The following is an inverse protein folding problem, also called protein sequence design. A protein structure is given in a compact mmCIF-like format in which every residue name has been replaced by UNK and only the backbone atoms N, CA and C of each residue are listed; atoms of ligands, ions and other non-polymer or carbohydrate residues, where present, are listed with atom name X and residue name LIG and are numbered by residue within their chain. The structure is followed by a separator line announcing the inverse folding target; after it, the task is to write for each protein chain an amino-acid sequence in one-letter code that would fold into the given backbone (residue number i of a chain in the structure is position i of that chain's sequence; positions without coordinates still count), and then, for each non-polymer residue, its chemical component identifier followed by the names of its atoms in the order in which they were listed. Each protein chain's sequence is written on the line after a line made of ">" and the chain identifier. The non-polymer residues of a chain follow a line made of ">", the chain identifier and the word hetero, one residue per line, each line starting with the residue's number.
data_IF_696718098784
#
_entry.id   IF_696718098784
#
_cell.length_a   1.000
_cell.length_b   1.000
_cell.length_c   1.000
_cell.angle_alpha   90.00
_cell.angle_beta   90.00
_cell.angle_gamma   90.00
#
_symmetry.space_group_name_H-M   'P 1'
#
loop_
_entity.id
_entity.type
_entity.pdbx_description
1 polymer ?
#
# COMPACT_ATOMS: atom_id res chain seq x y z
N UNK A 1 -6.06 -15.43 5.42
CA UNK A 1 -6.08 -13.83 5.18
C UNK A 1 -5.86 -13.72 4.05
N UNK A 2 -6.91 -13.31 3.14
CA UNK A 2 -6.97 -13.33 1.53
C UNK A 2 -5.97 -11.46 1.26
N UNK A 3 -5.01 -11.74 0.99
CA UNK A 3 -4.97 -10.31 0.19
C UNK A 3 -4.45 -10.31 -1.04
N UNK A 4 -5.23 -9.35 -1.85
CA UNK A 4 -5.24 -9.32 -3.32
C UNK A 4 -4.71 -8.06 -3.88
N UNK A 5 -3.39 -7.98 -4.62
CA UNK A 5 -2.90 -6.90 -5.54
C UNK A 5 -3.31 -6.98 -6.80
N UNK A 6 -4.24 -6.56 -7.49
CA UNK A 6 -4.10 -7.12 -8.91
C UNK A 6 -3.59 -5.80 -9.98
N UNK A 7 -2.69 -5.94 -10.85
CA UNK A 7 -2.04 -4.94 -11.29
C UNK A 7 -2.61 -5.47 -13.16
N UNK A 8 -3.27 -4.49 -13.93
CA UNK A 8 -3.55 -4.38 -15.08
C UNK A 8 -5.16 -4.86 -15.79
N UNK A 9 -5.85 -3.25 -15.94
CA UNK A 9 -6.42 -3.48 -17.09
C UNK A 9 -6.13 -2.52 -18.17
N UNK A 10 -6.28 -2.62 -18.98
CA UNK A 10 -6.39 -1.59 -20.49
C UNK A 10 -7.45 -1.00 -20.35
N UNK A 11 -8.32 -0.43 -19.35
CA UNK A 11 -9.32 0.44 -19.22
C UNK A 11 -8.81 0.89 -17.75
N UNK A 12 -9.57 2.62 -17.95
CA UNK A 12 -9.06 3.27 -17.06
C UNK A 12 -10.24 3.20 -15.66
N UNK A 13 -9.87 1.77 -15.88
CA UNK A 13 -10.40 1.30 -14.08
C UNK A 13 -9.59 1.08 -13.17
N UNK A 14 -10.05 2.25 -12.21
CA UNK A 14 -9.24 2.63 -11.05
C UNK A 14 -9.07 1.91 -9.51
N UNK A 15 -8.32 0.39 -9.76
CA UNK A 15 -8.84 -0.47 -8.58
C UNK A 15 -7.66 -0.15 -7.21
N UNK A 16 -7.81 0.12 -6.57
CA UNK A 16 -7.38 -0.11 -5.38
C UNK A 16 -8.09 -0.40 -4.35
N UNK A 17 -8.69 -1.54 -3.98
CA UNK A 17 -9.70 -1.79 -3.67
C UNK A 17 -8.85 -3.13 -1.99
N UNK A 18 -10.10 -2.29 -1.18
CA UNK A 18 -9.30 -2.96 0.41
C UNK A 18 -10.08 -4.31 -0.08
N UNK A 19 -9.26 -5.68 0.87
CA UNK A 19 -9.83 -6.68 1.07
C UNK A 19 -11.42 -6.78 1.43
N UNK A 20 -12.14 -7.58 0.56
CA UNK A 20 -13.28 -7.74 0.96
C UNK A 20 -13.93 -7.99 2.27
N UNK A 21 -14.48 -6.77 3.12
CA UNK A 21 -14.50 -6.94 4.89
C UNK A 21 -15.78 -8.02 4.59
N UNK A 22 -15.53 -9.14 5.59
CA UNK A 22 -16.63 -10.46 5.56
C UNK A 22 -16.86 -10.29 7.43
N UNK A 23 -18.23 -9.62 7.41
CA UNK A 23 -18.96 -10.04 9.00
C UNK A 23 -19.96 -11.12 8.86
N UNK A 24 -19.42 -11.74 9.84
CA UNK A 24 -20.61 -13.01 9.87
C UNK A 24 -21.40 -12.75 11.52
N UNK A 25 -23.01 -12.92 10.77
CA UNK A 25 -23.77 -13.14 11.81
C UNK A 25 -24.33 -14.16 11.87
N UNK A 26 -24.04 -14.47 13.67
CA UNK A 26 -24.48 -15.98 13.70
C UNK A 26 -25.91 -15.48 14.69
N UNK A 27 -26.70 -15.88 13.83
CA UNK A 27 -28.25 -15.99 14.63
C UNK A 27 -28.77 -17.39 14.80
N UNK A 28 -28.53 -18.38 15.88
CA UNK A 28 -28.90 -19.56 16.52
C UNK A 28 -29.30 -21.30 15.44
N UNK A 29 -28.07 -20.94 14.39
CA UNK A 29 -28.09 -21.91 13.17
C UNK A 29 -28.04 -21.64 11.78
N UNK A 30 -27.89 -20.38 11.43
CA UNK A 30 -27.33 -19.73 9.94
C UNK A 30 -26.04 -18.67 10.17
N UNK A 31 -25.35 -18.63 9.28
CA UNK A 31 -24.35 -17.76 9.07
C UNK A 31 -24.60 -16.61 7.56
N UNK A 32 -25.19 -15.88 8.04
CA UNK A 32 -25.20 -15.00 7.27
C UNK A 32 -23.77 -14.15 6.86
N UNK A 33 -23.60 -14.12 5.53
CA UNK A 33 -22.04 -13.32 5.12
C UNK A 33 -22.87 -12.53 4.34
N UNK A 34 -21.72 -11.47 5.12
CA UNK A 34 -22.34 -9.73 4.37
C UNK A 34 -20.78 -9.55 3.71
N UNK A 35 -21.16 -8.84 2.28
CA UNK A 35 -20.21 -8.92 1.90
C UNK A 35 -19.87 -6.70 1.64
N UNK A 36 -18.93 -6.22 2.01
CA UNK A 36 -19.19 -4.58 1.28
C UNK A 36 -18.19 -4.38 0.61
N UNK A 37 -19.12 -4.54 -0.90
CA UNK A 37 -17.92 -4.08 -1.76
C UNK A 37 -18.00 -2.25 -1.79
N UNK A 38 -17.27 -1.75 -0.91
CA UNK A 38 -16.80 -0.07 -0.81
C UNK A 38 -16.87 0.15 -2.77
N UNK A 39 -18.06 1.20 -3.22
CA UNK A 39 -18.15 1.98 -4.39
C UNK A 39 -16.48 1.90 -4.53
N UNK A 40 -15.68 1.85 -5.81
CA UNK A 40 -14.54 2.29 -6.53
C UNK A 40 -15.25 3.39 -6.43
N UNK A 41 -14.28 4.53 -5.72
CA UNK A 41 -13.96 6.23 -5.28
C UNK A 41 -12.57 5.73 -6.31
N UNK A 42 -12.82 6.77 -7.04
CA UNK A 42 -11.60 6.65 -8.15
C UNK A 42 -10.51 7.08 -7.35
N UNK A 43 -9.33 6.87 -7.31
CA UNK A 43 -8.04 6.92 -7.05
C UNK A 43 -8.56 8.82 -7.38
N UNK A 44 -8.25 9.85 -6.56
CA UNK A 44 -8.72 11.03 -6.47
C UNK A 44 -8.75 11.86 -8.25
N UNK A 45 -9.37 11.99 -8.61
CA UNK A 45 -9.30 11.84 -9.94
C UNK A 45 -7.99 12.84 -10.33
N UNK A 46 -7.47 12.56 -11.19
CA UNK A 46 -6.74 13.04 -11.53
C UNK A 46 -6.88 14.69 -12.25
N UNK A 47 -8.12 15.02 -12.81
CA UNK A 47 -9.16 16.10 -12.84
C UNK A 47 -9.36 17.12 -11.44
N UNK A 48 -8.95 16.51 -10.38
CA UNK A 48 -9.44 16.94 -9.32
C UNK A 48 -7.88 17.75 -8.41
N UNK A 49 -6.65 17.13 -9.51
CA UNK A 49 -5.51 17.13 -8.86
C UNK A 49 -5.13 18.96 -8.00
N UNK A 50 -5.00 18.87 -7.50
CA UNK A 50 -4.58 20.49 -7.16
C UNK A 50 -5.82 21.70 -6.60
N UNK A 51 -6.82 20.45 -6.98
CA UNK A 51 -8.00 21.80 -6.31
C UNK A 51 -8.31 22.23 -4.79
N UNK A 52 -8.86 23.36 -4.56
CA UNK A 52 -9.19 23.54 -3.45
C UNK A 52 -9.83 22.65 -2.82
N UNK A 53 -9.01 22.91 -1.45
CA UNK A 53 -9.50 22.03 -0.14
C UNK A 53 -10.67 22.39 0.62
N UNK A 54 -11.66 21.77 0.77
CA UNK A 54 -12.91 22.27 1.63
C UNK A 54 -12.31 22.41 2.52
N UNK A 55 -13.15 23.77 3.39
CA UNK A 55 -13.03 24.46 4.96
C UNK A 55 -12.69 23.14 6.09
N UNK A 56 -13.64 22.34 5.39
CA UNK A 56 -14.06 21.27 6.57
C UNK A 56 -12.95 20.03 6.68
N UNK A 57 -12.27 19.94 5.60
CA UNK A 57 -11.55 19.09 5.44
C UNK A 57 -9.69 19.49 5.83
N UNK A 58 -9.72 20.78 5.10
CA UNK A 58 -8.77 21.26 5.98
C UNK A 58 -8.38 21.77 7.66
N UNK A 59 -9.56 21.66 8.26
CA UNK A 59 -9.84 22.22 9.36
C UNK A 59 -9.41 20.53 9.98
N UNK A 60 -9.75 19.55 9.81
CA UNK A 60 -9.84 18.45 9.66
C UNK A 60 -7.99 17.71 9.90
N UNK A 61 -7.09 18.00 8.71
CA UNK A 61 -5.88 18.19 8.30
C UNK A 61 -5.30 18.92 9.13
N UNK A 62 -5.77 19.94 9.40
CA UNK A 62 -4.48 21.15 9.99
C UNK A 62 -4.63 20.07 11.77
N UNK A 63 -5.73 20.13 12.03
CA UNK A 63 -6.02 19.80 13.31
C UNK A 63 -4.99 18.73 13.74
N UNK A 64 -5.11 17.42 12.48
CA UNK A 64 -5.04 15.77 13.05
C UNK A 64 -3.24 16.29 12.59
N UNK A 65 -2.58 16.73 11.63
CA UNK A 65 -1.35 16.63 11.49
C UNK A 65 -0.46 18.40 12.34
N UNK A 66 -1.19 18.77 13.20
CA UNK A 66 -0.43 19.82 13.88
C UNK A 66 0.67 19.56 14.48
N UNK A 67 0.66 17.88 15.27
CA UNK A 67 1.75 17.47 16.27
C UNK A 67 2.52 16.72 15.57
N UNK A 68 2.44 15.96 14.11
CA UNK A 68 3.00 14.95 13.52
C UNK A 68 4.85 15.89 13.27
N UNK A 69 5.26 15.63 13.54
CA UNK A 69 6.78 14.99 13.69
C UNK A 69 7.71 14.61 12.28
N UNK A 70 7.18 13.34 12.20
CA UNK A 70 7.64 12.49 10.83
C UNK A 70 6.96 12.05 10.11
N UNK A 71 6.95 11.58 8.45
CA UNK A 71 6.20 11.06 7.51
C UNK A 71 6.99 9.71 7.34
N UNK A 72 6.38 8.60 7.38
CA UNK A 72 6.16 7.33 7.11
C UNK A 72 5.69 7.18 6.02
N UNK A 73 6.26 6.78 4.32
CA UNK A 73 5.60 6.46 3.50
C UNK A 73 6.51 4.60 3.46
N UNK A 74 5.11 3.60 3.41
CA UNK A 74 6.00 2.17 2.87
C UNK A 74 5.27 2.00 1.49
N UNK A 75 5.89 1.08 0.99
CA UNK A 75 5.54 0.83 -0.61
C UNK A 75 5.30 2.06 -1.69
N UNK A 76 6.46 3.03 -1.35
CA UNK A 76 6.67 3.67 -2.17
C UNK A 76 6.92 3.55 -3.74
N UNK A 77 6.88 2.33 -4.29
CA UNK A 77 6.84 2.14 -5.94
C UNK A 77 5.79 2.19 -5.96
N UNK A 78 5.02 2.06 -5.67
CA UNK A 78 3.14 1.64 -5.69
C UNK A 78 2.81 3.33 -5.81
N UNK A 79 3.23 4.25 -5.69
CA UNK A 79 3.11 5.87 -5.59
C UNK A 79 3.19 6.34 -6.72
N UNK A 80 2.50 7.51 -7.31
CA UNK A 80 2.74 8.08 -8.60
C UNK A 80 3.44 9.31 -8.10
N UNK A 81 4.28 9.89 -8.81
CA UNK A 81 4.71 11.22 -8.62
C UNK A 81 3.91 12.27 -8.87
N UNK A 82 2.77 12.57 -9.17
CA UNK A 82 1.39 12.82 -8.89
C UNK A 82 1.20 12.94 -7.70
N UNK A 83 0.79 12.13 -6.98
CA UNK A 83 0.19 11.95 -5.86
C UNK A 83 1.31 12.34 -4.67
N UNK A 84 2.73 12.31 -4.74
CA UNK A 84 3.34 12.94 -3.97
C UNK A 84 3.76 14.22 -4.39
N UNK A 85 3.53 14.81 -5.04
CA UNK A 85 3.46 16.19 -5.43
C UNK A 85 1.86 16.45 -4.60
N UNK A 86 1.18 16.38 -4.63
CA UNK A 86 -0.27 16.41 -4.32
C UNK A 86 -0.52 16.21 -2.73
N UNK A 87 0.71 15.34 -2.08
CA UNK A 87 1.05 15.30 -0.50
C UNK A 87 2.08 16.21 -0.34
N UNK A 88 3.07 16.71 -0.80
CA UNK A 88 3.70 17.55 -0.44
C UNK A 88 3.09 19.07 -0.51
N UNK A 89 2.35 19.61 -1.27
CA UNK A 89 1.10 20.58 -1.53
C UNK A 89 0.33 20.68 -0.55
N UNK A 90 -0.24 19.64 -0.59
CA UNK A 90 -1.25 19.71 0.52
C UNK A 90 -0.69 20.01 2.49
N UNK A 91 0.23 19.42 2.21
CA UNK A 91 1.64 19.42 3.96
C UNK A 91 2.08 20.83 3.87
N UNK A 92 2.58 21.53 3.05
CA UNK A 92 2.76 22.77 3.11
C UNK A 92 1.76 23.71 3.27
N UNK A 93 0.19 23.48 2.48
CA UNK A 93 -0.90 24.03 3.33
C UNK A 93 -1.36 23.98 4.15
N UNK A 94 -1.41 22.74 5.27
CA UNK A 94 -2.41 22.61 6.33
C UNK A 94 -1.49 22.50 7.44
N UNK A 95 -0.07 22.78 7.14
CA UNK A 95 1.02 23.12 8.23
C UNK A 95 1.47 24.80 8.03
N UNK A 96 0.95 25.43 7.32
CA UNK A 96 1.45 26.69 6.85
C UNK A 96 2.97 26.97 6.82
N UNK A 97 3.69 26.07 5.68
CA UNK A 97 4.82 26.16 6.08
C UNK A 97 5.28 25.60 4.44
N UNK A 98 6.06 26.44 3.74
CA UNK A 98 6.71 26.24 2.21
C UNK A 98 7.79 25.34 1.84
N UNK A 99 8.48 24.85 3.15
CA UNK A 99 9.35 23.79 3.10
C UNK A 99 8.40 22.86 2.70
N UNK A 100 9.37 21.68 2.07
CA UNK A 100 8.63 20.46 1.37
C UNK A 100 8.40 19.54 2.58
N UNK A 101 7.16 18.86 2.23
CA UNK A 101 6.38 18.57 3.33
C UNK A 101 5.59 19.27 4.35
N UNK A 102 5.46 20.65 4.07
CA UNK A 102 5.53 21.40 5.21
C UNK A 102 6.21 21.25 6.38
N UNK A 103 8.04 21.14 5.87
CA UNK A 103 8.81 21.03 6.64
C UNK A 103 8.53 19.71 7.72
N UNK A 104 8.15 18.36 7.61
CA UNK A 104 7.93 17.55 8.02
C UNK A 104 9.17 16.93 7.22
N UNK A 105 10.05 15.99 8.07
CA UNK A 105 10.92 14.78 7.66
C UNK A 105 10.30 13.52 6.88
N UNK A 106 10.47 13.08 5.74
CA UNK A 106 10.00 12.15 5.33
C UNK A 106 10.99 11.01 4.85
N UNK A 107 10.38 9.75 5.43
CA UNK A 107 11.36 8.53 5.18
C UNK A 107 10.08 7.77 4.01
N UNK A 108 11.23 7.36 3.15
CA UNK A 108 10.26 6.00 1.52
C UNK A 108 11.04 4.88 2.04
N UNK A 109 9.98 4.25 2.21
CA UNK A 109 10.29 2.76 2.26
C UNK A 109 9.50 1.98 0.89
N UNK A 110 10.50 0.89 0.67
CA UNK A 110 9.85 0.21 -0.79
C UNK A 110 11.03 -0.66 -1.28
N UNK A 111 10.34 -1.37 -2.54
CA UNK A 111 11.79 -2.39 -3.17
C UNK A 111 10.56 -1.70 -4.27
N UNK A 112 11.77 -0.67 -5.70
CA UNK A 112 11.60 0.00 -6.68
C UNK A 112 10.86 -1.09 -8.03
N UNK A 113 11.49 -2.25 -7.23
CA UNK A 113 11.16 -3.17 -8.54
C UNK A 113 9.97 -4.27 -8.22
N UNK A 114 9.33 -4.00 -7.34
CA UNK A 114 8.11 -4.50 -6.95
C UNK A 114 7.06 -3.82 -7.96
N UNK A 115 5.78 -3.99 -7.67
CA UNK A 115 4.72 -3.41 -8.41
C UNK A 115 5.05 -1.69 -8.73
N UNK A 116 4.56 -1.25 -9.41
CA UNK A 116 4.83 0.47 -10.19
C UNK A 116 3.24 0.80 -9.72
N UNK A 117 3.19 1.65 -9.73
CA UNK A 117 1.65 2.59 -9.75
C UNK A 117 1.16 1.95 -10.64
N UNK A 118 -0.35 1.79 -10.08
CA UNK A 118 -1.44 1.50 -11.01
C UNK A 118 -1.62 2.32 -12.24
N UNK A 119 -1.43 3.95 -12.24
CA UNK A 119 -1.53 4.45 -13.14
C UNK A 119 -0.87 5.81 -13.33
N UNK A 120 -0.19 6.23 -13.82
CA UNK A 120 0.50 7.49 -14.30
C UNK A 120 2.20 7.40 -13.66
N UNK A 121 2.97 8.09 -13.45
CA UNK A 121 4.24 7.83 -13.85
C UNK A 121 4.46 7.66 -12.17
N UNK A 122 5.68 6.80 -11.99
CA UNK A 122 6.26 6.77 -10.96
C UNK A 122 7.04 7.61 -9.76
N UNK A 123 7.50 7.48 -8.65
CA UNK A 123 7.01 8.42 -7.43
C UNK A 123 8.62 9.07 -7.62
N UNK A 124 9.12 8.08 -8.78
CA UNK A 124 10.66 8.94 -9.36
C UNK A 124 10.40 9.30 -10.68
N UNK A 125 9.86 9.72 -11.18
CA UNK A 125 9.59 10.43 -12.83
C UNK A 125 8.61 11.83 -12.64
N UNK A 126 8.83 12.24 -13.68
CA UNK A 126 8.29 13.95 -13.18
C UNK A 126 6.80 13.29 -13.36
N UNK A 127 6.07 15.24 -12.53
CA UNK A 127 4.79 14.94 -12.42
C UNK A 127 4.31 15.42 -14.13
N UNK A 128 2.77 15.06 -14.62
CA UNK A 128 2.62 15.10 -16.19
C UNK A 128 2.28 16.59 -16.31
N UNK A 129 2.85 17.40 -17.45
CA UNK A 129 2.93 18.49 -18.10
C UNK A 129 1.69 19.16 -17.54
N UNK A 130 0.48 18.56 -17.98
CA UNK A 130 -0.51 19.21 -17.44
C UNK A 130 -1.21 19.65 -15.68
N UNK A 131 -0.41 19.06 -15.18
CA UNK A 131 -0.44 19.27 -13.45
C UNK A 131 0.74 20.37 -13.23
N UNK A 132 1.57 20.37 -14.03
CA UNK A 132 2.62 21.67 -13.83
C UNK A 132 2.69 22.85 -13.57
N UNK A 133 1.46 23.51 -13.97
CA UNK A 133 0.41 24.69 -13.53
C UNK A 133 -0.31 24.64 -12.43
N UNK A 134 -1.19 23.69 -12.79
CA UNK A 134 -1.61 23.31 -11.27
C UNK A 134 -0.74 23.61 -9.82
N UNK A 135 -0.12 22.39 -9.81
CA UNK A 135 1.11 22.86 -8.43
C UNK A 135 1.67 23.83 -8.35
N UNK A 136 2.22 24.71 -9.35
CA UNK A 136 2.93 25.82 -9.18
C UNK A 136 2.04 26.89 -8.70
N UNK A 137 0.80 26.94 -9.39
CA UNK A 137 -0.23 27.76 -8.70
C UNK A 137 -0.27 27.72 -6.99
N UNK A 138 -1.03 26.44 -6.57
CA UNK A 138 -0.69 26.03 -5.36
C UNK A 138 0.27 26.32 -4.18
N UNK A 139 1.61 25.93 -4.83
CA UNK A 139 2.95 25.36 -3.84
C UNK A 139 3.96 26.38 -4.90
N UNK A 140 4.16 27.61 -4.82
CA UNK A 140 5.15 28.15 -6.05
C UNK A 140 6.60 28.20 -5.50
N UNK A 141 6.56 27.56 -4.17
CA UNK A 141 7.69 27.61 -3.41
C UNK A 141 8.34 26.05 -3.31
N UNK A 142 7.71 24.85 -4.17
CA UNK A 142 7.67 23.74 -3.65
C UNK A 142 9.08 23.28 -4.47
N UNK A 143 9.66 22.42 -4.56
CA UNK A 143 10.65 22.07 -5.03
C UNK A 143 9.96 20.62 -6.20
N UNK A 144 10.56 20.94 -7.47
CA UNK A 144 9.77 20.11 -8.85
C UNK A 144 10.27 19.37 -8.55
N UNK A 145 11.83 18.77 -7.96
CA UNK A 145 12.08 17.55 -8.35
C UNK A 145 12.32 17.09 -6.61
N UNK A 146 10.97 16.18 -6.12
CA UNK A 146 10.57 15.93 -5.10
C UNK A 146 11.87 14.94 -4.34
N UNK A 147 11.62 13.95 -5.75
CA UNK A 147 12.81 12.80 -5.28
C UNK A 147 14.20 12.75 -4.92
N UNK A 148 14.48 14.50 -6.03
CA UNK A 148 15.56 14.75 -5.85
C UNK A 148 16.56 15.26 -3.93
N UNK A 149 15.27 15.58 -3.44
CA UNK A 149 15.74 15.36 -1.90
C UNK A 149 16.25 14.46 -1.34
N UNK A 150 16.25 13.02 -1.70
CA UNK A 150 16.12 12.16 -0.78
C UNK A 150 17.60 11.43 -0.83
N UNK A 151 18.12 10.92 0.11
CA UNK A 151 19.68 10.11 0.02
C UNK A 151 18.66 8.35 -0.02
N UNK A 152 19.06 7.49 -1.30
CA UNK A 152 18.69 6.15 -1.31
C UNK A 152 20.05 5.42 -0.06
N UNK A 153 19.56 4.39 0.92
CA UNK A 153 20.63 3.65 1.58
C UNK A 153 19.57 2.50 0.99
N UNK A 154 20.75 1.41 0.55
CA UNK A 154 19.85 -0.11 0.10
C UNK A 154 20.21 -0.75 1.38
N UNK A 155 19.50 -1.71 1.74
CA UNK A 155 19.41 -2.93 3.10
C UNK A 155 19.67 -4.14 1.86
N UNK A 156 20.92 -4.37 2.41
CA UNK A 156 21.52 -6.24 1.20
C UNK A 156 21.41 -7.02 2.08
N UNK A 157 20.76 -7.35 3.19
CA UNK A 157 20.26 -8.42 4.01
C UNK A 157 18.31 -8.92 3.48
N UNK A 158 18.41 -10.03 3.34
CA UNK A 158 17.08 -10.55 3.37
C UNK A 158 16.86 -11.30 4.39
N UNK A 159 16.02 -10.06 5.19
CA UNK A 159 15.44 -11.38 6.90
C UNK A 159 14.38 -12.15 6.63
N UNK A 160 14.08 -12.65 5.33
CA UNK A 160 12.58 -13.02 5.06
C UNK A 160 12.58 -14.67 5.44
N UNK A 161 13.82 -15.12 4.42
CA UNK A 161 14.70 -16.89 4.21
C UNK A 161 15.66 -17.21 4.76
N UNK A 162 15.93 -18.17 5.30
CA UNK A 162 17.22 -18.25 5.55
C UNK A 162 18.01 -19.29 4.59
N UNK A 163 17.01 -19.55 3.48
CA UNK A 163 17.50 -20.59 2.32
C UNK A 163 17.95 -19.58 1.09
N UNK A 164 18.98 -19.84 1.32
CA UNK A 164 20.13 -19.41 0.08
C UNK A 164 19.36 -19.68 -1.52
N UNK A 165 19.17 -20.91 -1.58
CA UNK A 165 18.61 -20.87 -2.85
C UNK A 165 17.18 -20.10 -2.89
N UNK A 166 16.84 -20.26 -2.28
CA UNK A 166 15.44 -19.73 -2.65
C UNK A 166 15.50 -17.76 -2.47
N UNK A 167 16.06 -17.51 -1.74
CA UNK A 167 16.83 -16.23 -1.49
C UNK A 167 17.49 -15.78 -3.28
N UNK A 168 18.49 -16.66 -3.91
CA UNK A 168 18.82 -16.79 -5.48
C UNK A 168 17.88 -16.12 -6.12
N UNK A 169 16.66 -17.49 -6.19
CA UNK A 169 15.80 -17.20 -7.27
C UNK A 169 14.83 -16.33 -6.92
N UNK A 170 14.67 -16.13 -5.65
CA UNK A 170 13.59 -14.78 -5.33
C UNK A 170 14.26 -13.42 -6.49
N UNK A 171 15.33 -13.10 -5.54
CA UNK A 171 16.24 -12.28 -6.73
C UNK A 171 16.45 -12.10 -8.35
N UNK A 172 16.44 -13.73 -8.65
CA UNK A 172 16.26 -13.77 -10.10
C UNK A 172 14.95 -12.85 -10.92
N UNK A 173 14.13 -13.37 -10.35
CA UNK A 173 12.56 -13.11 -10.66
C UNK A 173 12.65 -11.56 -10.52
N UNK A 174 12.81 -10.63 -9.02
CA UNK A 174 12.92 -9.69 -8.95
C UNK A 174 13.58 -8.73 -10.14
N UNK A 175 14.44 -9.24 -10.21
CA UNK A 175 15.40 -8.50 -11.42
C UNK A 175 15.07 -9.38 -13.25
N UNK A 176 14.34 -9.91 -13.29
CA UNK A 176 13.94 -10.20 -14.16
C UNK A 176 15.08 -11.19 -15.17
N UNK A 177 15.94 -12.00 -14.15
CA UNK A 177 16.81 -12.86 -14.92
C UNK A 177 16.63 -14.26 -14.29
N UNK A 178 16.02 -14.99 -14.61
CA UNK A 178 15.96 -16.25 -14.58
C UNK A 178 16.97 -17.03 -15.30
N UNK A 179 17.74 -18.01 -14.38
CA UNK A 179 18.44 -19.23 -15.03
C UNK A 179 17.57 -19.99 -15.49
N UNK A 180 18.57 -21.21 -16.16
CA UNK A 180 18.05 -22.38 -16.56
C UNK A 180 17.66 -23.08 -15.34
N UNK A 181 18.67 -23.21 -14.35
CA UNK A 181 18.58 -24.24 -13.49
C UNK A 181 17.65 -23.34 -11.84
N UNK A 182 16.88 -22.23 -12.57
CA UNK A 182 16.02 -21.59 -11.21
C UNK A 182 14.39 -22.35 -12.00
N UNK A 183 14.44 -21.40 -13.50
CA UNK A 183 13.54 -21.94 -14.06
C UNK A 183 13.03 -23.14 -13.93
N UNK A 184 13.81 -24.42 -14.14
CA UNK A 184 13.89 -25.84 -14.20
C UNK A 184 13.05 -26.08 -12.33
N UNK A 185 13.83 -25.76 -11.24
CA UNK A 185 12.99 -25.20 -10.41
C UNK A 185 11.66 -24.71 -10.57
N UNK A 186 11.40 -23.65 -10.30
CA UNK A 186 10.14 -23.21 -10.67
C UNK A 186 9.24 -24.57 -11.35
N UNK A 187 9.60 -25.14 -12.68
CA UNK A 187 8.45 -26.03 -13.14
C UNK A 187 8.40 -27.11 -12.73
N UNK A 188 9.38 -27.64 -11.99
CA UNK A 188 8.94 -29.04 -11.11
C UNK A 188 8.33 -28.62 -9.51
N UNK A 189 8.36 -28.09 -8.70
CA UNK A 189 8.29 -27.48 -7.89
C UNK A 189 6.96 -26.67 -7.93
N UNK A 190 6.84 -25.76 -8.52
CA UNK A 190 5.75 -24.60 -8.33
C UNK A 190 4.58 -24.65 -9.44
N UNK A 191 4.91 -25.96 -10.10
CA UNK A 191 3.52 -26.12 -10.90
C UNK A 191 2.24 -26.28 -10.79
N UNK A 192 1.44 -25.61 -10.93
CA UNK A 192 0.05 -26.33 -11.26
C UNK A 192 -0.44 -27.08 -12.01
N UNK A 193 -1.53 -28.36 -12.31
CA UNK A 193 -1.90 -28.87 -13.71
C UNK A 193 -3.17 -28.52 -13.37
N UNK A 194 -4.04 -28.16 -12.57
CA UNK A 194 -5.53 -28.34 -12.85
C UNK A 194 -5.88 -26.44 -12.23
N UNK A 195 -6.00 -25.44 -13.28
CA UNK A 195 -6.65 -24.07 -12.79
C UNK A 195 -7.62 -23.55 -12.60
N UNK A 196 -8.18 -24.84 -12.83
CA UNK A 196 -10.00 -24.46 -12.47
C UNK A 196 -10.17 -24.02 -10.98
N UNK A 197 -11.23 -23.71 -10.74
CA UNK A 197 -11.38 -22.89 -9.35
C UNK A 197 -11.58 -24.24 -8.40
N UNK A 198 -12.00 -25.56 -8.91
CA UNK A 198 -12.19 -26.99 -8.25
C UNK A 198 -11.17 -27.61 -8.05
N UNK A 199 -9.99 -27.17 -9.63
CA UNK A 199 -8.88 -28.03 -8.96
C UNK A 199 -7.61 -27.20 -7.91
N UNK A 200 -7.98 -26.05 -7.94
CA UNK A 200 -7.03 -24.93 -7.31
C UNK A 200 -7.36 -25.26 -5.74
N UNK A 201 -8.92 -25.33 -5.36
CA UNK A 201 -9.12 -25.96 -4.34
C UNK A 201 -8.70 -27.17 -3.51
N UNK A 202 -8.90 -28.30 -4.75
CA UNK A 202 -8.06 -29.86 -4.28
C UNK A 202 -6.73 -29.95 -4.04
N UNK A 203 -6.06 -28.80 -4.36
CA UNK A 203 -4.48 -28.69 -4.54
C UNK A 203 -4.60 -27.89 -2.80
N UNK A 204 -5.47 -27.06 -2.76
CA UNK A 204 -5.32 -25.92 -1.63
C UNK A 204 -5.42 -27.06 -0.15
N UNK A 205 -6.65 -28.15 -0.61
CA UNK A 205 -6.95 -28.82 0.55
C UNK A 205 -5.53 -30.05 0.85
N UNK A 206 -5.06 -30.68 -0.67
CA UNK A 206 -3.81 -31.27 -0.19
C UNK A 206 -2.72 -30.82 0.37
N UNK A 207 -2.14 -29.89 0.04
CA UNK A 207 -1.31 -28.79 0.91
C UNK A 207 -1.50 -28.93 2.43
N UNK A 208 -2.72 -28.26 2.37
CA UNK A 208 -3.71 -28.10 4.35
C UNK A 208 -3.09 -29.42 4.58
N UNK A 209 -3.68 -30.45 4.41
CA UNK A 209 -2.97 -31.96 4.82
C UNK A 209 -1.68 -32.05 5.27
N UNK A 210 -0.53 -31.70 4.17
CA UNK A 210 0.29 -31.94 4.46
C UNK A 210 1.10 -31.07 5.15
N UNK A 211 1.05 -29.59 5.29
CA UNK A 211 1.20 -28.85 6.19
C UNK A 211 0.20 -28.53 7.45
N UNK A 212 -0.34 -28.89 8.31
CA UNK A 212 -1.92 -28.62 8.70
C UNK A 212 -1.80 -27.52 9.87
N UNK A 213 0.12 -27.00 10.41
CA UNK A 213 0.21 -26.17 11.07
C UNK A 213 0.64 -24.72 9.92
N UNK A 214 0.27 -24.50 8.73
CA UNK A 214 0.26 -23.78 8.12
C UNK A 214 -0.86 -22.86 8.00
N UNK A 215 -0.88 -21.22 7.31
CA UNK A 215 -2.25 -20.79 6.58
C UNK A 215 -2.33 -20.46 5.23
N UNK A 216 -2.77 -20.78 4.42
CA UNK A 216 -2.40 -20.93 2.81
C UNK A 216 -2.96 -19.61 2.47
N UNK A 217 -2.42 -18.96 0.95
CA UNK A 217 -3.16 -18.07 1.19
C UNK A 217 -3.14 -17.73 -0.65
N UNK A 218 -4.57 -17.97 -1.31
CA UNK A 218 -4.55 -18.03 -2.69
C UNK A 218 -4.27 -16.43 -3.58
N UNK A 219 -3.22 -16.38 -4.20
CA UNK A 219 -3.34 -15.05 -5.03
C UNK A 219 -3.19 -15.31 -6.22
N UNK A 220 -4.31 -14.10 -7.14
CA UNK A 220 -4.38 -14.55 -8.54
C UNK A 220 -4.51 -12.76 -9.28
N UNK A 221 -4.18 -13.13 -10.69
CA UNK A 221 -3.65 -11.44 -11.19
C UNK A 221 -4.52 -10.71 -11.16
N UNK A 222 -6.02 -10.86 -10.98
CA UNK A 222 -6.91 -9.77 -11.41
C UNK A 222 -8.14 -10.33 -9.95
N UNK A 223 -8.80 -9.08 -9.94
CA UNK A 223 -10.15 -8.67 -8.84
C UNK A 223 -10.94 -10.05 -9.28
N UNK A 224 -11.52 -9.87 -10.25
CA UNK A 224 -12.79 -10.89 -10.86
C UNK A 224 -12.29 -12.27 -10.45
N UNK A 225 -10.78 -12.78 -10.38
CA UNK A 225 -10.37 -13.61 -10.75
C UNK A 225 -10.67 -14.38 -8.97
N UNK A 226 -9.96 -13.41 -8.07
CA UNK A 226 -10.17 -13.49 -6.80
C UNK A 226 -11.79 -13.29 -5.95
N UNK A 227 -12.76 -12.69 -6.56
CA UNK A 227 -13.79 -12.20 -6.59
C UNK A 227 -14.49 -14.12 -6.82
N UNK A 228 -14.48 -14.07 -7.75
CA UNK A 228 -14.56 -15.95 -7.81
C UNK A 228 -14.19 -16.65 -7.42
N UNK A 229 -13.17 -16.75 -6.85
CA UNK A 229 -12.31 -17.57 -5.69
C UNK A 229 -13.40 -17.66 -4.66
N UNK A 230 -13.17 -16.50 -4.12
CA UNK A 230 -14.05 -16.13 -2.97
C UNK A 230 -15.21 -16.45 -2.65
N UNK A 231 -16.10 -16.32 -3.56
CA UNK A 231 -17.45 -16.68 -4.26
C UNK A 231 -17.73 -18.20 -3.56
N UNK A 232 -16.30 -18.81 -5.00
CA UNK A 232 -16.43 -20.64 -4.69
C UNK A 232 -16.10 -20.88 -3.24
N UNK A 233 -15.16 -20.40 -2.53
CA UNK A 233 -14.85 -21.05 -1.32
C UNK A 233 -16.25 -20.83 -0.52
N UNK A 234 -16.77 -19.51 -0.44
CA UNK A 234 -17.94 -19.12 0.34
C UNK A 234 -19.13 -19.82 0.76
N UNK A 235 -19.40 -20.28 -0.70
CA UNK A 235 -20.50 -21.73 -0.76
C UNK A 235 -20.09 -22.75 -0.33
N UNK A 236 -18.98 -23.37 -0.17
CA UNK A 236 -18.66 -24.38 0.43
C UNK A 236 -18.32 -24.22 1.65
N UNK A 237 -18.06 -23.45 2.78
CA UNK A 237 -18.48 -23.33 4.20
C UNK A 237 -19.40 -23.73 4.73
N UNK A 238 -19.35 -24.65 5.56
CA UNK A 238 -20.21 -25.65 6.60
C UNK A 238 -21.04 -24.07 6.88
N UNK A 239 -22.41 -24.21 6.62
CA UNK A 239 -23.22 -23.25 7.63
C UNK A 239 -23.64 -22.09 6.98
N UNK A 240 -23.09 -21.96 5.80
CA UNK A 240 -23.47 -21.02 5.18
C UNK A 240 -24.98 -21.52 4.07
N UNK A 241 -26.26 -20.80 4.13
CA UNK A 241 -27.04 -20.78 3.38
C UNK A 241 -27.54 -19.67 2.06
N UNK A 242 -26.71 -18.45 2.57
CA UNK A 242 -27.29 -17.53 1.71
C UNK A 242 -26.07 -16.58 1.44
N UNK A 243 -25.56 -16.04 0.39
CA UNK A 243 -24.69 -14.81 0.24
C UNK A 243 -25.58 -13.82 -0.48
N UNK A 244 -25.24 -12.42 0.22
CA UNK A 244 -25.33 -10.90 -0.33
C UNK A 244 -24.54 -10.47 -0.79
N UNK A 245 -24.47 -10.09 -1.66
CA UNK A 245 -23.36 -8.80 -2.17
C UNK A 245 -24.12 -7.54 -1.74
N UNK A 246 -24.10 -6.49 -0.55
CA UNK A 246 -24.32 -5.38 -1.07
C UNK A 246 -23.44 -4.37 -1.57
N UNK A 247 -23.83 -3.68 -2.32
CA UNK A 247 -23.05 -2.17 -2.89
C UNK A 247 -22.85 -1.02 -1.45
N UNK A 248 -22.05 -1.21 -1.18
CA UNK A 248 -22.44 0.44 0.04
C UNK A 248 -22.25 1.64 -0.99
N UNK A 249 -22.79 2.45 -1.30
CA UNK A 249 -22.96 3.66 -1.68
C UNK A 249 -21.94 4.39 -0.22
N UNK A 250 -20.85 5.18 -0.80
CA UNK A 250 -20.45 5.96 0.74
C UNK A 250 -21.68 6.46 1.05
N UNK A 251 -21.90 7.16 1.85
CA UNK A 251 -22.33 8.39 1.99
C UNK A 251 -22.06 10.01 1.68
N UNK A 252 -22.92 10.89 1.24
CA UNK A 252 -22.03 12.20 0.46
C UNK A 252 -21.23 12.69 1.58
N UNK A 253 -21.64 12.67 2.81
CA UNK A 253 -20.85 12.89 4.40
C UNK A 253 -19.37 12.21 3.89
N UNK A 254 -18.52 11.69 3.05
CA UNK A 254 -17.12 11.40 3.00
C UNK A 254 -16.86 12.40 2.79
N UNK A 255 -16.06 13.31 3.44
CA UNK A 255 -15.12 14.65 3.66
C UNK A 255 -14.10 14.70 2.39
N UNK A 256 -14.22 15.52 1.74
CA UNK A 256 -13.42 15.95 0.84
C UNK A 256 -12.36 14.87 0.56
N UNK A 257 -12.12 14.76 -1.14
CA UNK A 257 -10.82 14.40 -1.98
C UNK A 257 -9.87 14.54 -2.13
N UNK A 258 -9.05 14.27 -0.94
CA UNK A 258 -7.60 14.50 -0.68
C UNK A 258 -6.94 13.52 -0.06
N UNK A 259 -5.43 13.29 -1.17
CA UNK A 259 -4.62 12.26 -0.71
C UNK A 259 -4.33 11.13 0.37
N UNK A 260 -4.32 12.16 1.52
CA UNK A 260 -4.12 12.29 2.75
C UNK A 260 -5.58 11.95 3.81
N UNK A 261 -6.70 12.31 3.22
CA UNK A 261 -8.25 12.66 3.86
C UNK A 261 -8.70 11.10 3.58
N UNK A 262 -8.30 10.53 2.18
CA UNK A 262 -8.34 9.13 1.67
C UNK A 262 -7.68 8.26 2.16
N UNK A 263 -6.64 8.34 2.56
CA UNK A 263 -5.35 7.52 3.05
C UNK A 263 -6.03 7.20 4.30
N UNK A 264 -6.49 8.37 5.33
CA UNK A 264 -7.20 8.27 6.55
C UNK A 264 -8.65 7.44 6.30
N UNK A 265 -9.47 7.85 5.44
CA UNK A 265 -10.73 6.85 5.48
C UNK A 265 -10.89 5.68 5.12
N UNK A 266 -9.46 5.47 4.05
CA UNK A 266 -9.10 4.03 3.82
C UNK A 266 -8.33 3.33 5.15
N UNK A 267 -7.89 3.76 6.41
CA UNK A 267 -7.12 3.44 7.32
C UNK A 267 -6.23 2.94 7.10
N UNK A 268 -4.95 3.43 5.50
CA UNK A 268 -3.67 3.11 5.30
C UNK A 268 -2.70 4.66 5.71
N UNK A 269 -3.37 5.68 6.89
CA UNK A 269 -2.98 6.16 7.23
C UNK A 269 -3.13 6.07 8.65
N UNK A 270 -1.94 5.85 9.74
CA UNK A 270 -1.74 5.86 11.07
C UNK A 270 -1.59 7.03 11.43
N UNK A 271 -1.74 7.94 12.63
CA UNK A 271 -1.38 8.52 13.32
C UNK A 271 -1.07 7.77 14.66
N UNK A 272 0.36 7.47 15.03
CA UNK A 272 0.42 6.83 16.36
C UNK A 272 2.01 8.14 16.75
N UNK A 273 1.14 7.98 18.22
CA UNK A 273 2.34 8.56 19.08
C UNK A 273 3.54 7.98 19.37
N UNK A 274 4.75 7.95 19.37
CA UNK A 274 5.79 7.74 19.30
C UNK A 274 6.10 7.88 20.63
N UNK A 275 6.02 7.05 21.66
CA UNK A 275 6.56 7.15 22.87
C UNK A 275 8.38 7.26 22.89
N UNK A 276 9.48 8.22 22.51
CA UNK A 276 10.75 7.86 22.01
C UNK A 276 11.60 7.05 23.33
N UNK A 277 11.12 7.19 24.44
CA UNK A 277 11.72 6.78 25.78
C UNK A 277 11.30 5.15 25.53
N UNK A 278 10.60 4.77 25.21
CA UNK A 278 10.08 3.28 25.04
C UNK A 278 10.50 2.70 23.69
N UNK A 279 11.14 3.42 22.82
CA UNK A 279 11.80 2.69 21.49
C UNK A 279 12.41 2.02 21.79
N UNK A 280 12.33 0.79 21.38
CA UNK A 280 13.49 -0.75 21.72
C UNK A 280 13.97 -0.48 20.38
N UNK A 281 15.37 0.78 20.89
CA UNK A 281 16.40 0.41 19.83
C UNK A 281 17.78 -0.46 20.08
N UNK A 282 18.38 -0.70 18.81
CA UNK A 282 19.39 -1.75 18.69
C UNK A 282 20.27 -0.93 19.89
N UNK A 283 21.16 -1.69 20.64
CA UNK A 283 22.35 -0.92 21.47
C UNK A 283 23.55 -0.51 20.40
N UNK A 284 23.60 -1.22 19.18
CA UNK A 284 24.63 -0.28 17.64
C UNK A 284 23.63 0.89 17.49
N UNK A 285 22.47 0.92 17.36
CA UNK A 285 21.89 2.01 16.91
C UNK A 285 21.73 3.22 17.63
N UNK A 286 21.79 2.96 18.95
CA UNK A 286 21.47 4.08 19.71
C UNK A 286 23.33 4.38 20.15
N UNK A 287 24.13 3.70 19.90
CA UNK A 287 25.42 4.24 19.84
C UNK A 287 26.14 4.92 18.82
N UNK A 288 25.55 4.83 17.77
CA UNK A 288 25.97 5.74 16.49
C UNK A 288 25.38 6.88 17.05
N UNK A 289 24.25 6.78 17.60
CA UNK A 289 23.29 7.82 17.15
C UNK A 289 24.23 8.94 18.17
N UNK A 290 24.00 8.36 19.05
CA UNK A 290 24.58 9.07 20.55
C UNK A 290 26.11 9.76 19.97
N UNK A 291 27.05 9.08 18.86
CA UNK A 291 28.41 9.85 18.63
C UNK A 291 27.87 10.54 17.56
N UNK A 292 27.04 10.54 16.36
CA UNK A 292 26.42 11.41 15.82
C UNK A 292 26.16 12.77 16.27
N UNK A 293 25.11 12.91 17.30
CA UNK A 293 24.80 14.20 18.26
C UNK A 293 26.12 15.22 19.16
N UNK A 294 27.15 13.79 19.79
CA UNK A 294 28.29 14.51 19.75
C UNK A 294 29.19 15.00 19.04
N UNK A 295 29.35 15.03 17.46
CA UNK A 295 29.58 15.63 16.37
C UNK A 295 28.96 16.76 15.99
N UNK A 296 28.36 16.57 16.11
CA UNK A 296 27.03 18.03 16.13
C UNK A 296 26.79 19.49 17.06
N UNK A 297 27.65 19.25 18.38
CA UNK A 297 27.53 19.80 19.30
C UNK A 297 28.88 20.76 18.74
N UNK A 298 29.08 22.25 18.57
CA UNK A 298 30.17 23.06 18.86
C UNK A 298 31.15 22.73 19.65
N UNK A 299 31.93 22.80 19.71
CA UNK A 299 32.72 22.38 20.79
C UNK A 299 32.44 23.44 21.91
N UNK A 300 32.47 22.94 23.12
CA UNK A 300 32.89 23.64 24.29
C UNK A 300 33.64 24.84 24.67
#
# INVERSE_FOLDING_TARGET
>A
MIFAAASHSRTPHRFLNRPTEITLHSSQKKIRVEFRKRLETALPNEEDAFCEMSHITYAILRRTLAKARVLFVEECSMDSGLLFAQTDAQLQLVRGNSKPFGGLPVLLFGDLLQLPPVSGNAIYQEVPEQFKAPWESVCPRSNKNLWGLYRMLKLHHNGRTSDEDEARILMEIREERLSEESQRFLRMWCRMSNTTDKGIFEELEWMKKMDPGKTFAIIAPRNETVNRLIDFAIRRMKGVKEVRWQHVKNSEEELAYTAISRARSLKLCRLSCMNLEKWNQSSESKKVYLEKMKRKLPAS
#
